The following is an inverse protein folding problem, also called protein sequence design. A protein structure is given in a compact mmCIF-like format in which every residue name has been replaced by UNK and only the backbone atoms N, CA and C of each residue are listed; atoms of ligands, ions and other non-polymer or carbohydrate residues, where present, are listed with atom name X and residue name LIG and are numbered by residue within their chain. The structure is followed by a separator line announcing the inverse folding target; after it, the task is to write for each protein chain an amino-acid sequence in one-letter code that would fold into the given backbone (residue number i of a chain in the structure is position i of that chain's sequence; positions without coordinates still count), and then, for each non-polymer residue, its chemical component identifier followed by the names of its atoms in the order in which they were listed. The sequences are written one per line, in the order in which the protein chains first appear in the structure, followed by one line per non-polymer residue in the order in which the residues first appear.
data_IF_683923296393
#
_entry.id   IF_683923296393
#
_cell.length_a   1.000
_cell.length_b   1.000
_cell.length_c   1.000
_cell.angle_alpha   90.00
_cell.angle_beta   90.00
_cell.angle_gamma   90.00
#
_symmetry.space_group_name_H-M   'P 1'
#
loop_
_entity.id
_entity.type
_entity.pdbx_description
1 polymer ?
#
# COMPACT_ATOMS: atom_id res chain seq x y z
N UNK A 1 7.72 3.18 0.80
CA UNK A 1 7.24 4.53 -0.16
C UNK A 1 7.75 4.56 -1.18
N UNK A 2 9.03 4.54 -1.37
CA UNK A 2 10.17 4.84 -2.76
C UNK A 2 9.37 3.96 -3.80
N UNK A 3 9.70 2.91 -3.62
CA UNK A 3 9.57 1.75 -4.72
C UNK A 3 7.80 1.76 -5.08
N UNK A 4 7.19 1.91 -4.04
CA UNK A 4 5.86 2.37 -4.28
C UNK A 4 5.19 3.36 -5.44
N UNK A 5 6.26 4.67 -4.88
CA UNK A 5 5.94 6.28 -5.98
C UNK A 5 6.66 5.72 -7.04
N UNK A 6 7.62 4.64 -7.23
CA UNK A 6 8.43 4.63 -8.66
C UNK A 6 8.12 3.49 -9.70
N UNK A 7 7.09 2.44 -9.24
CA UNK A 7 6.35 1.87 -9.83
C UNK A 7 4.93 2.56 -10.58
N UNK A 8 4.25 3.63 -9.28
CA UNK A 8 3.56 4.18 -10.32
C UNK A 8 3.76 5.15 -11.37
N UNK A 9 5.15 5.80 -11.01
CA UNK A 9 5.79 6.68 -12.39
C UNK A 9 5.96 5.73 -14.00
N UNK A 10 6.28 4.63 -13.47
CA UNK A 10 6.29 3.65 -14.50
C UNK A 10 5.60 2.97 -14.70
N UNK A 11 4.28 2.89 -14.50
CA UNK A 11 3.14 2.41 -14.89
C UNK A 11 2.09 3.52 -15.64
N UNK A 12 2.32 4.51 -14.93
CA UNK A 12 1.83 6.26 -16.03
C UNK A 12 2.49 6.17 -17.19
N UNK A 13 4.01 6.09 -17.50
CA UNK A 13 4.38 5.71 -18.47
C UNK A 13 3.86 4.97 -19.57
N UNK A 14 3.80 3.81 -19.17
CA UNK A 14 3.01 2.44 -19.70
C UNK A 14 4.42 1.68 -19.64
N UNK A 15 4.86 1.51 -18.62
CA UNK A 15 6.36 0.62 -18.73
C UNK A 15 5.66 -0.55 -18.03
N UNK A 16 4.70 -1.11 -18.43
CA UNK A 16 4.03 -1.93 -17.09
C UNK A 16 5.27 -3.17 -16.95
N UNK A 17 6.43 -3.62 -17.62
CA UNK A 17 7.43 -4.69 -17.15
C UNK A 17 8.32 -3.61 -15.87
N UNK A 18 8.68 -2.67 -16.20
CA UNK A 18 9.42 -1.92 -15.01
C UNK A 18 8.33 -1.83 -13.83
N UNK A 19 7.26 -1.48 -14.23
CA UNK A 19 6.16 -1.09 -12.80
C UNK A 19 6.28 -2.51 -12.27
N UNK A 20 5.99 -3.99 -12.79
CA UNK A 20 5.87 -5.12 -12.26
C UNK A 20 7.58 -5.43 -11.14
N UNK A 21 8.42 -5.09 -12.11
CA UNK A 21 9.65 -5.45 -11.32
C UNK A 21 9.69 -4.76 -10.48
N UNK A 22 9.63 -3.19 -10.12
CA UNK A 22 9.55 -2.21 -8.66
C UNK A 22 8.65 -2.94 -8.23
N UNK A 23 7.31 -3.24 -8.17
CA UNK A 23 6.74 -3.98 -7.40
C UNK A 23 6.82 -5.34 -6.91
N UNK A 24 7.27 -5.98 -7.29
CA UNK A 24 7.94 -7.44 -6.84
C UNK A 24 9.11 -7.23 -5.60
N UNK A 25 9.57 -6.10 -5.30
CA UNK A 25 10.33 -5.81 -4.53
C UNK A 25 10.22 -5.08 -3.49
N UNK A 26 8.39 -4.96 -3.36
CA UNK A 26 7.81 -4.70 -2.10
C UNK A 26 7.47 -5.68 -0.94
N UNK A 27 8.06 -5.62 0.05
CA UNK A 27 7.67 -7.29 1.06
C UNK A 27 6.64 -7.12 1.16
N UNK A 28 5.10 -7.27 0.46
CA UNK A 28 4.19 -6.78 0.80
C UNK A 28 3.59 -7.65 2.63
N UNK A 29 4.35 -8.92 2.76
CA UNK A 29 3.62 -9.82 3.72
C UNK A 29 4.09 -9.41 4.34
N UNK A 30 5.86 -9.02 4.85
CA UNK A 30 5.74 -7.70 6.73
C UNK A 30 5.06 -6.69 6.43
N UNK A 31 4.30 -6.35 5.39
CA UNK A 31 3.78 -4.97 5.82
C UNK A 31 2.12 -5.28 5.85
N UNK A 32 1.30 -6.22 5.30
CA UNK A 32 0.22 -6.59 5.98
C UNK A 32 -0.20 -6.03 7.43
N UNK A 33 1.12 -6.88 8.49
CA UNK A 33 0.21 -6.56 9.94
C UNK A 33 0.07 -5.39 10.42
N UNK A 34 1.67 -4.62 9.78
CA UNK A 34 1.70 -3.49 10.02
C UNK A 34 0.66 -2.54 9.48
N UNK A 35 -0.15 -2.32 8.20
CA UNK A 35 -1.10 -1.63 7.05
C UNK A 35 -2.44 -2.24 8.00
N UNK A 36 -2.90 -3.57 8.40
CA UNK A 36 -4.07 -4.01 9.58
C UNK A 36 -4.26 -3.14 10.47
N UNK A 37 -3.05 -3.15 11.46
CA UNK A 37 -2.49 -2.24 12.85
C UNK A 37 -3.23 -1.04 12.71
N UNK A 38 -2.75 -0.27 11.40
CA UNK A 38 -2.77 1.34 11.12
C UNK A 38 -4.55 1.60 10.94
N UNK A 39 -4.82 0.74 10.00
CA UNK A 39 -5.99 0.97 9.76
C UNK A 39 -7.21 0.14 11.15
N UNK A 40 -6.88 -0.52 11.68
CA UNK A 40 -7.84 -0.98 12.86
C UNK A 40 -7.71 0.00 14.19
N UNK A 41 -6.25 0.81 14.28
CA UNK A 41 -6.11 1.98 14.95
C UNK A 41 -6.92 3.10 14.39
N UNK A 42 -7.19 3.06 13.40
CA UNK A 42 -7.82 4.60 12.22
C UNK A 42 -9.38 4.28 13.15
N UNK A 43 -9.72 3.29 12.54
CA UNK A 43 -11.34 2.66 13.43
C UNK A 43 -11.70 3.00 14.51
N UNK A 44 -10.69 2.47 15.53
CA UNK A 44 -10.60 2.49 17.01
C UNK A 44 -11.14 4.06 17.05
N UNK A 45 -9.86 5.12 16.65
CA UNK A 45 -9.99 6.46 16.55
C UNK A 45 -11.21 7.00 16.66
N UNK A 46 -11.78 6.78 15.50
CA UNK A 46 -13.06 7.04 15.01
C UNK A 46 -14.16 6.90 16.00
N UNK A 47 -13.93 5.69 16.07
CA UNK A 47 -14.80 5.07 17.23
C UNK A 47 -15.00 6.14 18.75
N UNK A 48 -13.23 6.30 19.32
CA UNK A 48 -12.81 6.95 20.48
C UNK A 48 -12.83 8.18 20.41
N UNK A 49 -13.29 9.03 19.07
CA UNK A 49 -13.54 10.10 18.98
C UNK A 49 -15.01 10.49 20.30
N UNK A 50 -16.00 9.87 20.35
CA UNK A 50 -16.60 9.79 21.42
C UNK A 50 -15.83 9.60 22.83
N UNK A 51 -14.91 9.12 23.06
CA UNK A 51 -14.01 9.09 24.14
C UNK A 51 -12.62 8.84 24.49
N UNK A 52 -12.15 10.38 24.94
CA UNK A 52 -10.76 10.91 24.85
C UNK A 52 -10.41 9.43 25.11
N UNK A 53 -9.22 8.78 24.03
CA UNK A 53 -8.03 8.36 24.50
C UNK A 53 -6.70 8.55 23.75
N UNK A 54 -5.53 8.66 23.94
CA UNK A 54 -4.48 8.56 23.36
C UNK A 54 -3.84 7.56 22.83
N UNK A 55 -4.04 7.12 21.66
CA UNK A 55 -3.22 5.99 20.79
C UNK A 55 -1.92 6.21 20.53
N UNK A 56 -1.41 5.08 20.36
CA UNK A 56 0.26 5.19 19.98
C UNK A 56 0.67 5.63 19.04
N UNK A 57 1.53 6.70 18.93
CA UNK A 57 2.31 7.32 17.84
C UNK A 57 3.14 6.06 16.57
N UNK A 58 2.96 4.62 16.99
CA UNK A 58 3.89 3.79 16.23
C UNK A 58 3.47 3.22 15.23
N UNK A 59 2.20 3.40 14.57
CA UNK A 59 1.92 2.72 13.38
C UNK A 59 1.63 4.03 12.28
N UNK A 60 1.69 3.00 10.87
CA UNK A 60 2.24 3.81 9.46
C UNK A 60 1.30 4.86 9.35
N UNK A 61 1.44 6.07 8.53
CA UNK A 61 0.33 6.86 8.29
C UNK A 61 -0.30 6.25 7.52
N UNK A 62 -1.86 6.65 6.82
CA UNK A 62 -2.72 6.08 6.51
C UNK A 62 -2.13 7.07 5.08
N UNK A 63 -1.82 7.34 4.49
CA UNK A 63 -1.08 7.96 3.41
C UNK A 63 -0.01 7.06 2.78
N UNK A 64 0.57 6.42 4.00
CA UNK A 64 1.43 5.44 3.35
C UNK A 64 0.37 4.18 3.26
N UNK A 65 0.30 3.58 3.91
CA UNK A 65 -1.10 2.42 3.42
C UNK A 65 -1.71 2.58 2.49
N UNK A 66 -2.74 3.96 1.97
CA UNK A 66 -3.18 4.20 0.76
C UNK A 66 -1.74 4.19 -0.67
N UNK A 67 -1.07 4.50 -0.39
CA UNK A 67 -0.05 4.63 -1.46
C UNK A 67 0.66 2.76 -1.44
N UNK A 68 0.55 2.03 -0.30
CA UNK A 68 0.36 0.73 -0.60
C UNK A 68 0.23 -0.26 -1.16
N UNK A 69 -1.56 -0.03 -0.93
CA UNK A 69 -2.87 -0.47 -1.69
C UNK A 69 -2.78 -0.16 -3.03
N UNK A 70 -2.10 1.07 -3.42
CA UNK A 70 -2.16 1.57 -4.38
C UNK A 70 -0.95 0.29 -5.47
N UNK A 71 -0.08 0.09 -4.70
CA UNK A 71 1.03 -0.23 -5.56
C UNK A 71 0.75 -1.60 -5.74
N UNK A 72 -0.05 -2.32 -4.83
CA UNK A 72 -0.64 -4.03 -4.69
C UNK A 72 -1.88 -4.25 -6.24
N UNK A 73 -2.57 -2.60 -6.04
CA UNK A 73 -3.48 -2.84 -7.19
C UNK A 73 -2.76 -2.56 -8.79
N UNK A 74 -1.80 -1.82 -8.75
CA UNK A 74 -1.17 -1.48 -9.78
C UNK A 74 -0.03 -2.68 -10.50
N UNK A 75 0.42 -3.71 -9.34
CA UNK A 75 1.14 -4.85 -9.14
C UNK A 75 -0.01 -5.77 -10.15
N UNK A 76 -1.32 -5.66 -9.73
CA UNK A 76 -2.17 -7.01 -10.31
C UNK A 76 -2.37 -6.52 -11.81
N UNK A 77 -2.51 -5.07 -12.00
CA UNK A 77 -2.89 -4.34 -13.17
C UNK A 77 -1.46 -4.75 -14.25
N UNK A 78 -0.38 -4.35 -13.90
CA UNK A 78 0.91 -4.74 -14.73
C UNK A 78 0.60 -6.32 -14.97
N UNK A 79 0.56 -7.29 -14.52
CA UNK A 79 0.03 -8.58 -14.51
C UNK A 79 -1.25 -8.71 -15.67
N UNK A 80 -2.19 -7.91 -15.90
CA UNK A 80 -2.88 -8.03 -16.53
C UNK A 80 -2.52 -7.43 -17.73
N UNK A 81 -2.41 -6.36 -17.72
CA UNK A 81 -1.46 -5.87 -19.06
C UNK A 81 -0.29 -6.43 -19.77
N UNK A 82 0.12 -7.43 -19.23
CA UNK A 82 1.62 -8.16 -19.91
C UNK A 82 0.92 -9.31 -20.36
N UNK A 83 -0.32 -10.05 -20.17
CA UNK A 83 -0.91 -11.19 -20.03
C UNK A 83 -1.09 -12.03 -19.32
N UNK A 84 0.18 -11.92 -17.80
CA UNK A 84 0.81 -12.91 -16.83
C UNK A 84 -0.49 -13.57 -16.18
N UNK A 85 -1.63 -12.89 -16.26
CA UNK A 85 -2.62 -13.20 -15.21
C UNK A 85 -3.01 -14.91 -15.96
N UNK A 86 -2.58 -15.84 -15.35
CA UNK A 86 -3.09 -17.37 -15.67
C UNK A 86 -4.03 -17.77 -14.86
#
# INVERSE_FOLDING_TARGET
EARALLGRLEYQRGNYAAALQVFRGIDIQSLIPKMTKSIADRVQRQKARFKSQKVQRNTMSMHSVSLLLEAILLKARSLEQLGLTK
#
